data_IF_373735586359
#
_entry.id   IF_373735586359
#
_cell.length_a   1.000
_cell.length_b   1.000
_cell.length_c   1.000
_cell.angle_alpha   90.00
_cell.angle_beta   90.00
_cell.angle_gamma   90.00
#
_symmetry.space_group_name_H-M   'P 1'
#
loop_
_entity.id
_entity.type
_entity.pdbx_description
1 polymer ?
#
# COMPACT_ATOMS: atom_id res chain seq x y z
N UNK A 1 31.44 -12.06 65.82
CA UNK A 1 31.82 -13.16 66.10
C UNK A 1 30.96 -14.36 65.22
N UNK A 2 31.63 -15.32 64.66
CA UNK A 2 31.85 -17.06 64.64
C UNK A 2 30.61 -17.23 64.38
N UNK A 3 30.61 -18.45 63.56
CA UNK A 3 31.47 -19.65 62.53
C UNK A 3 30.54 -20.29 62.01
N UNK A 4 31.17 -20.61 61.03
CA UNK A 4 31.34 -21.79 60.39
C UNK A 4 31.11 -22.92 60.52
N UNK A 5 30.29 -23.78 59.17
CA UNK A 5 30.43 -24.97 59.29
C UNK A 5 29.56 -25.57 57.92
N UNK A 6 30.67 -26.06 57.23
CA UNK A 6 30.89 -27.51 55.75
C UNK A 6 30.25 -28.31 55.84
N UNK A 7 29.63 -29.27 55.10
CA UNK A 7 29.51 -30.47 55.03
C UNK A 7 29.48 -30.64 53.47
N UNK A 8 30.43 -31.76 53.34
CA UNK A 8 30.19 -32.34 51.62
C UNK A 8 30.11 -33.79 52.32
N UNK A 9 29.13 -34.20 51.22
CA UNK A 9 29.32 -36.29 51.01
C UNK A 9 28.75 -36.02 49.82
N UNK A 10 29.46 -36.53 48.72
CA UNK A 10 29.78 -37.78 47.61
C UNK A 10 28.49 -38.68 47.50
N UNK A 11 28.78 -38.98 46.08
CA UNK A 11 28.92 -39.90 44.73
C UNK A 11 27.79 -41.50 45.64
N UNK A 12 26.86 -41.63 44.61
CA UNK A 12 27.49 -42.85 43.64
C UNK A 12 26.82 -43.29 42.43
N UNK A 13 27.28 -43.47 41.47
CA UNK A 13 27.35 -44.09 40.23
C UNK A 13 26.28 -45.28 39.91
N UNK A 14 25.31 -45.83 39.43
CA UNK A 14 25.26 -47.29 38.91
C UNK A 14 24.57 -47.17 37.29
N UNK A 15 25.61 -47.57 37.30
CA UNK A 15 25.16 -48.17 35.10
C UNK A 15 24.31 -49.20 35.29
N UNK A 16 23.59 -49.01 34.16
CA UNK A 16 22.76 -50.75 33.84
C UNK A 16 22.80 -50.65 31.99
N UNK A 17 23.48 -50.93 31.68
CA UNK A 17 23.31 -50.60 30.00
C UNK A 17 22.29 -52.27 30.03
N UNK A 18 21.12 -52.26 28.83
CA UNK A 18 20.58 -53.56 28.21
C UNK A 18 20.56 -52.90 26.54
N UNK A 19 21.01 -53.67 25.80
CA UNK A 19 20.85 -53.83 24.44
C UNK A 19 19.80 -54.61 24.24
N UNK A 20 18.91 -54.38 23.36
CA UNK A 20 18.28 -55.21 22.10
C UNK A 20 17.79 -54.39 20.60
N UNK A 21 18.00 -54.49 19.71
CA UNK A 21 17.78 -54.62 18.63
C UNK A 21 17.56 -55.66 17.86
N UNK A 22 17.13 -55.89 16.38
CA UNK A 22 15.16 -56.10 16.26
C UNK A 22 14.52 -57.20 15.89
N UNK A 23 13.89 -57.40 15.78
CA UNK A 23 13.09 -57.50 14.68
C UNK A 23 12.27 -56.88 13.39
N UNK A 24 12.43 -57.11 12.20
CA UNK A 24 11.36 -57.07 10.73
C UNK A 24 10.69 -58.09 10.83
N UNK A 25 9.19 -57.66 10.55
CA UNK A 25 8.37 -58.74 10.00
C UNK A 25 7.56 -57.68 9.18
N UNK A 26 8.14 -57.86 7.55
CA UNK A 26 7.01 -57.64 6.20
C UNK A 26 5.84 -58.49 6.63
N UNK A 27 4.39 -57.71 6.18
CA UNK A 27 3.05 -58.31 5.86
C UNK A 27 2.52 -57.49 4.83
N UNK A 28 2.56 -58.15 3.50
CA UNK A 28 2.02 -57.79 2.34
C UNK A 28 0.76 -58.18 3.01
N UNK A 29 -0.37 -57.12 2.83
CA UNK A 29 -1.20 -57.40 2.07
C UNK A 29 -2.20 -56.54 0.73
N UNK A 30 -2.56 -57.07 0.16
CA UNK A 30 -3.41 -56.64 -0.78
C UNK A 30 -4.42 -55.62 -0.83
N UNK A 31 -4.11 -54.97 -2.29
CA UNK A 31 -4.90 -53.64 -2.96
C UNK A 31 -6.89 -54.62 -3.65
N UNK A 32 -7.65 -53.79 -2.89
CA UNK A 32 -8.97 -54.55 -3.69
C UNK A 32 -8.72 -53.31 -4.98
N UNK A 33 -9.23 -53.84 -6.38
CA UNK A 33 -9.48 -53.03 -7.32
C UNK A 33 -10.73 -53.14 -7.69
N UNK A 34 -11.30 -52.21 -7.74
CA UNK A 34 -12.40 -52.04 -8.29
C UNK A 34 -12.65 -51.20 -9.88
N UNK A 35 -12.91 -52.33 -10.31
CA UNK A 35 -13.25 -51.66 -12.05
C UNK A 35 -14.52 -50.66 -12.08
N UNK A 36 -13.91 -49.20 -12.67
CA UNK A 36 -15.13 -48.78 -12.92
C UNK A 36 -14.84 -48.73 -14.40
N UNK A 37 -16.20 -49.33 -15.25
CA UNK A 37 -16.59 -49.16 -16.38
C UNK A 37 -16.91 -47.61 -17.02
N UNK A 38 -15.84 -47.86 -18.28
CA UNK A 38 -16.24 -46.26 -18.82
C UNK A 38 -17.58 -46.69 -19.42
N UNK A 39 -18.53 -45.43 -19.45
CA UNK A 39 -19.59 -45.50 -20.46
C UNK A 39 -19.29 -44.44 -21.05
N UNK A 40 -18.92 -44.33 -22.31
CA UNK A 40 -18.76 -43.44 -23.41
C UNK A 40 -20.15 -43.14 -23.91
N UNK A 41 -20.47 -41.64 -23.68
CA UNK A 41 -21.65 -41.18 -24.51
C UNK A 41 -20.86 -40.18 -25.28
N UNK A 42 -21.45 -40.89 -27.02
CA UNK A 42 -21.10 -39.93 -27.78
C UNK A 42 -22.30 -38.67 -27.84
N UNK A 43 -21.89 -37.59 -27.91
CA UNK A 43 -22.25 -35.88 -28.00
C UNK A 43 -22.33 -35.71 -29.53
N UNK A 44 -22.90 -35.48 -30.45
CA UNK A 44 -22.59 -35.25 -31.84
C UNK A 44 -22.29 -33.37 -31.47
N UNK A 45 -21.97 -32.89 -32.76
CA UNK A 45 -21.84 -31.41 -32.58
C UNK A 45 -22.99 -30.65 -33.63
N UNK A 46 -23.67 -29.88 -33.05
CA UNK A 46 -24.92 -28.98 -33.69
C UNK A 46 -24.35 -27.47 -33.55
N UNK A 47 -23.60 -27.16 -34.55
CA UNK A 47 -23.14 -25.96 -35.24
C UNK A 47 -24.62 -25.35 -35.59
N UNK A 48 -24.85 -24.31 -34.59
CA UNK A 48 -25.68 -23.26 -35.36
C UNK A 48 -24.93 -21.76 -35.42
N UNK A 49 -24.34 -21.09 -36.19
CA UNK A 49 -23.29 -20.35 -36.53
C UNK A 49 -24.94 -19.31 -36.55
N UNK A 50 -24.72 -18.01 -34.92
CA UNK A 50 -25.82 -16.71 -35.19
C UNK A 50 -24.93 -15.64 -35.64
N UNK A 51 -25.36 -15.15 -37.06
CA UNK A 51 -24.62 -13.79 -37.35
C UNK A 51 -25.38 -13.18 -36.65
N UNK A 52 -24.16 -11.97 -35.83
CA UNK A 52 -24.73 -10.85 -35.43
C UNK A 52 -24.31 -9.66 -36.39
N UNK A 53 -25.59 -8.86 -37.39
CA UNK A 53 -25.41 -8.28 -38.24
C UNK A 53 -24.65 -6.98 -37.22
N UNK A 54 -23.12 -6.58 -37.97
CA UNK A 54 -22.74 -5.09 -36.89
C UNK A 54 -23.34 -4.12 -37.68
N UNK A 55 -24.20 -3.40 -37.57
CA UNK A 55 -24.93 -1.84 -38.15
C UNK A 55 -23.66 -0.36 -37.59
N UNK A 56 -23.26 -0.19 -39.12
CA UNK A 56 -22.60 0.93 -38.88
C UNK A 56 -23.13 2.67 -37.98
N UNK A 57 -21.79 3.53 -38.12
CA UNK A 57 -21.54 4.00 -36.98
C UNK A 57 -22.84 5.57 -37.19
N UNK A 58 -22.96 5.60 -36.07
CA UNK A 58 -23.71 6.83 -36.01
C UNK A 58 -23.27 8.32 -36.44
N UNK A 59 -23.54 8.98 -37.05
CA UNK A 59 -23.67 10.35 -37.68
C UNK A 59 -23.28 11.19 -36.57
N UNK A 60 -21.94 11.92 -36.31
CA UNK A 60 -21.44 13.23 -35.58
C UNK A 60 -22.83 14.10 -35.95
N UNK A 61 -23.58 14.52 -35.03
CA UNK A 61 -24.15 16.05 -35.01
C UNK A 61 -23.02 17.01 -34.63
N UNK A 62 -22.48 18.00 -35.13
CA UNK A 62 -22.31 19.25 -35.35
C UNK A 62 -23.10 20.03 -35.05
N UNK A 63 -23.15 20.84 -33.72
CA UNK A 63 -23.71 21.83 -33.05
C UNK A 63 -23.06 23.26 -33.82
N UNK A 64 -23.67 23.92 -34.86
CA UNK A 64 -23.01 25.00 -35.36
C UNK A 64 -23.85 26.56 -34.31
N UNK A 65 -22.90 26.78 -32.94
CA UNK A 65 -23.67 28.04 -32.55
C UNK A 65 -23.46 29.33 -33.17
N UNK A 66 -23.94 29.52 -34.16
CA UNK A 66 -24.01 30.91 -35.13
C UNK A 66 -24.49 32.33 -33.63
N UNK A 67 -23.44 33.22 -33.08
CA UNK A 67 -23.96 34.38 -32.55
C UNK A 67 -23.44 35.50 -33.73
N UNK A 68 -24.36 36.38 -33.68
CA UNK A 68 -24.45 37.30 -34.57
C UNK A 68 -23.44 38.55 -33.67
N UNK A 69 -22.38 38.81 -34.95
CA UNK A 69 -21.24 39.80 -34.23
C UNK A 69 -21.98 41.11 -34.52
N UNK A 70 -22.61 42.22 -33.95
CA UNK A 70 -22.98 43.17 -34.24
C UNK A 70 -21.73 44.39 -34.25
N UNK A 71 -20.98 44.76 -35.66
CA UNK A 71 -19.98 45.92 -35.77
C UNK A 71 -20.80 47.33 -35.08
N UNK A 72 -20.04 47.50 -34.34
CA UNK A 72 -20.44 49.23 -34.03
C UNK A 72 -18.97 50.27 -34.10
N UNK A 73 -18.79 50.20 -35.57
CA UNK A 73 -17.75 51.46 -35.77
C UNK A 73 -17.37 52.68 -35.17
N UNK A 74 -16.80 52.84 -34.03
CA UNK A 74 -16.51 54.23 -33.88
C UNK A 74 -15.18 54.78 -34.83
N UNK A 75 -15.33 55.57 -35.13
CA UNK A 75 -14.27 56.74 -35.66
C UNK A 75 -13.34 57.07 -34.53
N UNK A 76 -12.18 56.74 -34.99
CA UNK A 76 -10.81 57.35 -34.55
C UNK A 76 -10.34 58.74 -34.90
N UNK A 77 -10.54 59.52 -33.97
CA UNK A 77 -9.70 60.75 -34.14
C UNK A 77 -8.71 60.96 -33.13
N UNK A 78 -7.49 61.35 -33.83
CA UNK A 78 -6.16 60.92 -33.14
C UNK A 78 -5.91 62.38 -32.22
N UNK A 79 -5.30 62.22 -30.73
CA UNK A 79 -5.11 63.38 -29.74
C UNK A 79 -3.73 63.72 -30.06
N UNK A 80 -3.08 64.56 -30.17
CA UNK A 80 -1.74 65.16 -30.23
C UNK A 80 -0.89 64.82 -29.40
N UNK A 81 0.67 64.67 -29.67
CA UNK A 81 1.70 64.21 -28.42
C UNK A 81 1.61 65.63 -27.76
N UNK A 82 1.85 64.65 -25.67
CA UNK A 82 1.83 65.51 -25.04
C UNK A 82 2.93 64.26 -24.70
N UNK A 83 4.40 65.21 -24.61
CA UNK A 83 5.42 64.43 -23.91
C UNK A 83 4.96 64.03 -22.23
N UNK A 84 4.50 62.99 -21.87
CA UNK A 84 4.45 62.53 -20.44
C UNK A 84 6.08 62.16 -20.03
N UNK A 85 6.50 62.55 -19.15
CA UNK A 85 7.99 62.16 -18.55
C UNK A 85 7.88 60.71 -17.69
N UNK A 86 8.43 59.90 -17.82
CA UNK A 86 8.48 58.50 -17.94
C UNK A 86 8.78 58.28 -15.45
N UNK A 87 8.13 58.07 -15.49
CA UNK A 87 7.99 57.99 -14.12
C UNK A 87 9.01 56.93 -13.30
N UNK A 88 10.88 57.51 -12.96
CA UNK A 88 11.63 56.78 -12.44
C UNK A 88 11.06 55.53 -11.32
N UNK A 89 11.24 54.42 -11.94
CA UNK A 89 11.05 52.96 -11.48
C UNK A 89 11.95 53.28 -10.10
N UNK A 90 11.14 53.48 -8.87
CA UNK A 90 11.83 53.11 -7.46
C UNK A 90 12.46 51.58 -7.49
N UNK A 91 13.55 51.29 -7.55
CA UNK A 91 14.25 49.84 -7.38
C UNK A 91 13.78 49.44 -6.03
N UNK A 92 12.80 48.51 -5.75
CA UNK A 92 12.23 47.81 -4.94
C UNK A 92 13.47 47.31 -4.23
N UNK A 93 14.00 47.87 -3.45
CA UNK A 93 14.89 46.66 -2.50
C UNK A 93 14.20 45.34 -1.91
N UNK A 94 15.12 44.79 -2.52
CA UNK A 94 14.80 43.24 -1.74
C UNK A 94 14.73 43.13 -0.29
N UNK A 95 13.22 42.96 0.03
CA UNK A 95 13.66 42.70 1.32
C UNK A 95 13.66 41.49 1.69
N UNK A 96 14.97 40.74 2.58
CA UNK A 96 14.78 39.29 2.17
C UNK A 96 13.68 38.85 2.79
N UNK A 97 12.70 38.09 1.78
CA UNK A 97 11.62 37.32 3.07
C UNK A 97 12.79 36.86 4.32
N UNK A 98 11.85 36.77 5.19
CA UNK A 98 12.38 35.61 6.31
C UNK A 98 11.89 34.18 5.89
N UNK A 99 12.56 33.55 5.93
CA UNK A 99 12.39 32.14 6.12
C UNK A 99 11.30 32.05 6.81
N UNK A 100 10.52 31.25 6.63
CA UNK A 100 9.13 30.83 7.75
C UNK A 100 9.75 29.86 8.94
N UNK A 101 9.78 29.99 10.05
CA UNK A 101 9.74 29.17 11.15
C UNK A 101 9.32 27.64 10.93
N UNK A 102 9.77 27.01 10.01
CA UNK A 102 9.42 25.53 9.91
C UNK A 102 9.03 24.59 11.03
N UNK A 103 9.80 25.03 12.32
CA UNK A 103 9.61 24.36 13.23
C UNK A 103 10.94 23.24 13.51
N UNK A 104 10.63 22.42 14.32
CA UNK A 104 11.16 21.16 14.09
C UNK A 104 11.22 20.22 13.11
N UNK A 105 12.72 19.53 12.67
CA UNK A 105 12.31 19.13 11.27
C UNK A 105 11.30 17.45 12.02
N UNK A 106 10.49 17.08 10.86
CA UNK A 106 9.41 15.65 11.18
C UNK A 106 9.72 15.04 10.29
N UNK A 107 9.77 14.11 10.02
CA UNK A 107 10.01 12.53 9.56
C UNK A 107 8.60 11.87 8.80
N UNK A 108 8.44 11.48 7.73
CA UNK A 108 7.30 10.90 6.82
C UNK A 108 8.12 9.96 6.25
N UNK A 109 7.21 8.76 6.65
CA UNK A 109 7.55 7.46 5.44
C UNK A 109 6.30 7.57 4.87
N UNK A 110 6.41 7.60 3.28
CA UNK A 110 5.43 7.52 2.36
C UNK A 110 5.60 5.52 1.79
N UNK A 111 4.47 4.45 2.28
CA UNK A 111 4.31 3.62 1.66
C UNK A 111 2.74 2.96 0.90
N UNK A 112 2.73 2.76 -0.31
CA UNK A 112 2.55 2.44 -1.33
C UNK A 112 3.23 1.25 -2.27
N UNK A 113 2.19 0.77 -3.27
CA UNK A 113 1.86 -0.04 -4.17
C UNK A 113 2.72 0.59 -5.40
N UNK A 114 3.05 1.68 -6.10
CA UNK A 114 3.69 2.02 -6.97
C UNK A 114 3.93 3.66 -6.95
N UNK A 115 5.08 4.25 -7.51
CA UNK A 115 5.40 5.38 -7.82
C UNK A 115 6.28 5.88 -8.78
N UNK A 116 5.99 6.66 -9.43
CA UNK A 116 6.78 7.39 -10.73
C UNK A 116 7.86 7.71 -10.49
N UNK A 117 9.12 7.08 -10.64
CA UNK A 117 8.92 7.09 -12.24
C UNK A 117 9.52 5.16 -12.26
N UNK A 118 9.38 4.54 -11.40
CA UNK A 118 9.67 3.18 -11.17
C UNK A 118 8.91 2.45 -11.54
N UNK A 119 7.28 2.69 -11.29
CA UNK A 119 6.39 1.77 -11.69
C UNK A 119 4.75 2.98 -11.55
N UNK A 120 4.29 3.04 -12.56
CA UNK A 120 3.28 3.30 -12.33
C UNK A 120 2.28 2.85 -13.65
N UNK A 121 0.92 2.98 -12.47
CA UNK A 121 -0.62 2.37 -13.47
C UNK A 121 -1.61 3.43 -13.66
N UNK A 122 -1.73 4.32 -12.36
CA UNK A 122 -2.61 5.30 -12.69
C UNK A 122 -2.03 6.07 -11.83
N UNK A 123 -3.00 7.20 -11.27
CA UNK A 123 -2.70 8.55 -10.71
C UNK A 123 -2.21 8.47 -8.97
N UNK A 124 -1.89 7.63 -8.51
CA UNK A 124 -1.65 7.16 -7.32
C UNK A 124 0.03 7.37 -7.71
N UNK A 125 0.77 6.73 -9.03
CA UNK A 125 2.45 6.68 -9.14
C UNK A 125 2.55 8.43 -9.25
N UNK A 126 1.67 9.18 -9.58
CA UNK A 126 1.82 10.67 -9.92
C UNK A 126 2.15 10.96 -8.28
N UNK A 127 0.97 10.79 -7.44
CA UNK A 127 1.04 11.42 -6.25
C UNK A 127 2.34 10.95 -5.24
N UNK A 128 2.40 9.61 -5.45
CA UNK A 128 3.59 9.33 -4.63
C UNK A 128 5.40 9.77 -5.02
N UNK A 129 4.91 10.43 -5.95
CA UNK A 129 6.09 11.09 -6.61
C UNK A 129 6.09 12.12 -6.18
N UNK A 130 5.12 12.98 -6.66
CA UNK A 130 5.25 14.51 -6.46
C UNK A 130 5.14 14.92 -4.96
N UNK A 131 4.37 14.52 -4.31
CA UNK A 131 4.00 15.00 -2.30
C UNK A 131 5.07 14.73 -1.99
N UNK A 132 6.12 13.86 -1.68
CA UNK A 132 7.10 13.32 -1.02
C UNK A 132 8.23 14.37 -1.22
N UNK A 133 8.53 14.64 -2.71
CA UNK A 133 9.44 15.58 -3.08
C UNK A 133 9.15 17.22 -3.02
N UNK A 134 7.98 17.29 -2.60
CA UNK A 134 7.23 18.68 -1.82
C UNK A 134 7.39 18.80 -0.58
N UNK A 135 7.36 17.78 -0.13
CA UNK A 135 7.60 17.79 1.67
C UNK A 135 9.04 18.00 1.70
N UNK A 136 9.87 17.32 0.78
CA UNK A 136 10.99 17.49 1.48
C UNK A 136 11.75 19.07 1.47
N UNK A 137 11.26 19.78 0.21
CA UNK A 137 11.60 21.07 0.24
C UNK A 137 10.76 21.72 1.49
N UNK A 138 10.08 21.40 2.56
CA UNK A 138 9.61 21.86 3.35
C UNK A 138 10.30 21.81 4.47
N UNK A 139 11.26 20.99 4.49
CA UNK A 139 12.20 20.70 5.75
C UNK A 139 11.79 19.39 7.00
N UNK A 140 11.18 18.86 5.86
CA UNK A 140 11.15 17.42 6.61
C UNK A 140 11.94 16.03 5.76
N UNK A 141 11.65 15.44 6.37
CA UNK A 141 12.64 14.11 6.27
C UNK A 141 11.55 13.16 5.79
N UNK A 142 11.70 12.72 4.29
CA UNK A 142 10.88 11.92 3.75
C UNK A 142 11.74 11.05 2.96
N UNK A 143 10.83 9.33 3.46
CA UNK A 143 11.14 8.14 3.17
C UNK A 143 9.80 8.03 2.17
N UNK A 144 10.05 6.99 0.79
CA UNK A 144 9.40 6.59 0.24
C UNK A 144 9.32 4.69 0.08
N UNK A 145 8.65 3.89 0.96
CA UNK A 145 8.57 2.24 0.42
C UNK A 145 7.56 1.93 -0.59
N UNK A 146 8.38 0.71 -1.38
CA UNK A 146 7.91 0.78 -2.68
C UNK A 146 7.87 -1.09 -2.45
N UNK A 147 7.67 -1.55 -2.80
CA UNK A 147 7.57 -3.01 -3.29
C UNK A 147 8.94 -2.94 -4.67
N UNK A 148 9.98 -3.66 -4.60
CA UNK A 148 11.02 -3.57 -5.71
C UNK A 148 10.11 -4.67 -6.90
N UNK A 149 9.65 -4.17 -7.53
CA UNK A 149 9.15 -5.13 -8.40
C UNK A 149 10.07 -5.51 -9.52
N UNK A 150 9.76 -6.83 -10.40
CA UNK A 150 11.08 -7.20 -11.50
C UNK A 150 10.86 -6.14 -12.45
N UNK A 151 9.40 -5.59 -13.27
CA UNK A 151 9.14 -4.55 -13.86
C UNK A 151 9.72 -3.35 -13.81
N UNK A 152 10.35 -2.75 -12.57
CA UNK A 152 11.05 -1.49 -12.04
C UNK A 152 12.00 -1.21 -13.54
N UNK A 153 12.55 -0.04 -14.34
CA UNK A 153 13.51 -0.24 -15.40
C UNK A 153 14.68 -0.28 -14.77
N UNK A 154 15.26 -0.98 -15.49
CA UNK A 154 16.78 -1.33 -15.77
C UNK A 154 17.78 -0.28 -14.65
N UNK A 155 17.78 0.32 -15.35
CA UNK A 155 18.59 2.19 -15.02
C UNK A 155 18.44 2.27 -13.76
N UNK A 156 17.29 1.74 -12.58
CA UNK A 156 16.91 2.63 -11.37
C UNK A 156 17.07 1.39 -10.96
N UNK A 157 17.17 0.03 -11.29
CA UNK A 157 17.43 -1.05 -9.96
C UNK A 157 19.23 -1.16 -9.98
N UNK A 158 20.14 -0.92 -11.23
CA UNK A 158 21.51 -0.47 -11.43
C UNK A 158 21.91 0.25 -11.21
N UNK A 159 21.25 1.56 -9.73
CA UNK A 159 21.57 2.39 -9.01
C UNK A 159 21.03 2.40 -7.61
N UNK A 160 20.30 1.67 -7.11
CA UNK A 160 19.81 0.79 -5.60
C UNK A 160 20.69 0.39 -5.18
N UNK A 161 21.39 1.01 -4.00
CA UNK A 161 21.95 0.86 -3.09
C UNK A 161 21.71 -0.92 -1.94
N UNK A 162 22.92 -1.71 -1.76
CA UNK A 162 21.54 -2.60 -0.82
C UNK A 162 22.42 -1.94 0.59
N UNK A 163 21.11 -1.99 1.42
CA UNK A 163 20.94 -1.38 3.07
C UNK A 163 20.99 -2.59 3.79
N UNK A 164 21.03 -3.96 3.73
CA UNK A 164 20.23 -5.07 4.34
C UNK A 164 19.52 -6.01 4.37
N UNK A 165 19.37 -7.19 5.14
CA UNK A 165 18.24 -8.33 4.57
C UNK A 165 18.07 -8.80 6.15
N UNK A 166 16.90 -9.10 6.44
CA UNK A 166 16.42 -10.13 7.45
C UNK A 166 15.71 -11.00 7.22
N UNK A 167 15.03 -11.88 8.63
CA UNK A 167 14.10 -12.49 7.86
C UNK A 167 12.52 -12.33 9.04
N UNK A 168 11.76 -12.07 8.68
CA UNK A 168 10.42 -11.89 9.58
C UNK A 168 9.12 -12.98 9.36
N UNK A 169 8.73 -13.40 10.90
CA UNK A 169 7.29 -13.79 10.50
C UNK A 169 6.27 -12.67 9.61
N UNK A 170 5.61 -13.57 8.74
CA UNK A 170 4.22 -12.95 8.30
C UNK A 170 3.28 -13.74 8.70
N UNK A 171 3.04 -14.92 8.69
CA UNK A 171 1.62 -15.45 9.66
C UNK A 171 2.19 -16.81 10.18
N UNK A 172 1.03 -17.19 11.08
CA UNK A 172 1.09 -17.82 12.17
C UNK A 172 1.68 -19.38 12.19
N UNK A 173 2.74 -19.20 10.55
CA UNK A 173 2.98 -20.91 9.53
C UNK A 173 4.38 -21.05 10.53
N UNK A 174 4.54 -20.33 11.34
CA UNK A 174 6.55 -20.62 11.96
C UNK A 174 7.27 -20.23 10.62
N UNK A 175 6.63 -19.86 9.32
CA UNK A 175 7.87 -19.87 8.07
C UNK A 175 8.20 -18.41 8.63
N UNK A 176 9.51 -18.44 8.29
CA UNK A 176 10.09 -16.45 7.55
C UNK A 176 10.79 -16.78 6.38
N UNK A 177 10.14 -15.08 6.52
CA UNK A 177 10.34 -14.58 5.17
C UNK A 177 10.91 -14.18 4.82
N UNK A 178 11.83 -13.85 3.63
CA UNK A 178 13.37 -12.90 3.88
C UNK A 178 12.86 -11.26 3.25
N UNK A 179 13.30 -10.67 3.88
CA UNK A 179 13.23 -9.02 3.82
C UNK A 179 14.31 -8.45 3.29
N UNK A 180 14.74 -8.23 2.08
CA UNK A 180 15.74 -7.29 1.12
C UNK A 180 15.47 -5.71 0.99
N UNK A 181 16.32 -4.66 1.82
CA UNK A 181 16.14 -3.35 1.40
C UNK A 181 17.08 -2.78 0.50
N UNK A 182 16.72 -2.28 -0.64
CA UNK A 182 17.26 -1.45 -1.44
C UNK A 182 17.15 -0.30 -1.63
N UNK A 183 18.05 0.67 -1.12
CA UNK A 183 17.91 2.40 -1.40
C UNK A 183 17.75 3.11 -2.20
N UNK A 184 17.31 4.06 -2.92
CA UNK A 184 17.46 4.52 -4.09
C UNK A 184 17.69 6.60 -3.98
N UNK A 185 18.15 7.52 -4.26
CA UNK A 185 17.82 8.69 -3.65
C UNK A 185 17.52 9.74 -4.29
N UNK A 186 16.54 10.75 -4.60
CA UNK A 186 16.28 11.77 -5.80
C UNK A 186 15.94 12.64 -5.05
N UNK A 187 16.46 13.75 -5.48
CA UNK A 187 15.59 14.81 -5.25
C UNK A 187 15.17 14.89 -3.47
N UNK A 188 16.22 14.69 -2.38
CA UNK A 188 16.16 15.11 -1.22
C UNK A 188 15.06 13.98 -0.54
N UNK A 189 14.87 13.00 -1.36
CA UNK A 189 13.96 11.92 -0.72
C UNK A 189 14.74 10.07 -0.92
N UNK A 190 14.60 9.62 -0.23
CA UNK A 190 14.92 7.76 -0.13
C UNK A 190 13.90 7.61 -0.23
N UNK A 191 14.47 6.55 -1.10
CA UNK A 191 13.02 5.58 -1.60
C UNK A 191 13.64 3.82 -1.75
N UNK A 192 13.03 3.26 -0.10
CA UNK A 192 13.49 1.97 0.02
C UNK A 192 12.44 1.30 -0.64
N UNK A 193 13.56 -0.16 -1.25
CA UNK A 193 12.63 -0.86 -1.91
C UNK A 193 12.73 -2.48 -1.11
N UNK A 194 11.57 -2.96 -0.52
CA UNK A 194 11.18 -4.30 -0.46
C UNK A 194 11.89 -5.03 -1.67
N UNK A 195 12.73 -5.95 -1.64
CA UNK A 195 13.38 -7.30 -2.18
C UNK A 195 12.57 -8.28 -1.79
N UNK A 196 11.77 -9.11 -2.08
CA UNK A 196 11.40 -10.76 -2.40
C UNK A 196 11.00 -11.14 -3.20
N UNK A 197 11.47 -11.42 -4.02
CA UNK A 197 11.57 -12.74 -5.22
C UNK A 197 10.21 -13.34 -5.06
N UNK A 198 9.79 -13.91 -3.88
CA UNK A 198 8.84 -14.98 -4.00
C UNK A 198 7.36 -13.86 -4.48
N UNK A 199 7.72 -12.48 -4.10
CA UNK A 199 5.99 -11.68 -4.48
C UNK A 199 6.28 -10.85 -4.82
N UNK A 200 7.27 -10.06 -5.65
CA UNK A 200 7.22 -9.13 -6.59
C UNK A 200 8.48 -9.48 -7.60
N UNK A 201 8.85 -11.03 -7.99
CA UNK A 201 9.50 -10.83 -9.19
C UNK A 201 8.33 -11.25 -10.44
N UNK A 202 6.83 -11.29 -10.35
CA UNK A 202 5.93 -10.98 -11.15
C UNK A 202 5.64 -9.83 -11.70
N UNK A 203 5.60 -10.14 -13.32
CA UNK A 203 5.79 -8.58 -14.71
C UNK A 203 4.70 -7.66 -14.01
N UNK A 204 3.89 -7.55 -13.60
CA UNK A 204 2.96 -6.56 -13.06
C UNK A 204 2.72 -6.30 -11.49
N UNK A 205 2.50 -5.05 -10.91
CA UNK A 205 2.43 -4.82 -9.44
C UNK A 205 1.13 -5.29 -8.89
N UNK A 206 0.00 -5.33 -9.98
CA UNK A 206 -1.14 -5.89 -9.74
C UNK A 206 -1.40 -7.04 -10.77
N UNK A 207 -2.24 -8.05 -10.10
CA UNK A 207 -2.69 -9.51 -10.98
C UNK A 207 -3.66 -9.99 -10.56
N UNK A 208 -4.49 -10.69 -9.45
CA UNK A 208 -5.61 -10.84 -8.98
C UNK A 208 -5.40 -11.35 -7.61
N UNK A 209 -6.65 -10.91 -7.05
CA UNK A 209 -6.52 -10.72 -5.28
C UNK A 209 -5.92 -11.99 -4.86
N UNK A 210 -5.95 -13.70 -5.46
CA UNK A 210 -5.59 -14.38 -4.97
C UNK A 210 -3.53 -14.59 -4.97
N UNK A 211 -3.17 -13.73 -5.56
CA UNK A 211 -2.06 -13.34 -5.37
C UNK A 211 -1.53 -11.80 -5.40
N UNK A 212 -2.60 -11.21 -4.83
CA UNK A 212 -2.37 -9.91 -4.10
C UNK A 212 -2.40 -9.64 -2.95
N UNK A 213 -3.37 -10.50 -2.40
CA UNK A 213 -3.34 -10.53 -0.90
C UNK A 213 -2.47 -10.96 0.16
N UNK A 214 -1.65 -11.93 -0.53
CA UNK A 214 -0.80 -12.38 0.43
C UNK A 214 0.56 -11.38 0.08
N UNK A 215 0.91 -11.25 -1.22
CA UNK A 215 1.97 -9.80 -1.30
C UNK A 215 1.31 -8.56 -0.36
N UNK A 216 0.46 -7.95 -0.33
CA UNK A 216 0.29 -6.93 0.13
C UNK A 216 0.34 -6.95 1.30
N UNK A 217 -0.33 -8.19 1.67
CA UNK A 217 -0.13 -8.33 3.49
C UNK A 217 1.48 -8.35 3.78
N UNK A 218 2.49 -9.19 3.20
CA UNK A 218 4.01 -8.93 3.42
C UNK A 218 4.23 -7.64 3.03
N UNK A 219 3.94 -6.93 2.06
CA UNK A 219 4.53 -5.62 1.96
C UNK A 219 4.24 -4.72 2.72
N UNK A 220 3.07 -4.67 3.58
CA UNK A 220 2.67 -4.13 4.46
C UNK A 220 3.71 -3.97 5.54
N UNK A 221 3.80 -5.27 5.97
CA UNK A 221 4.34 -5.74 7.48
C UNK A 221 5.90 -5.30 7.26
N UNK A 222 6.31 -6.34 6.12
CA UNK A 222 7.77 -6.23 5.84
C UNK A 222 8.50 -4.10 5.62
N UNK A 223 7.52 -3.36 5.41
CA UNK A 223 7.79 -2.00 4.88
C UNK A 223 7.78 -1.14 6.31
N UNK A 224 7.10 -1.83 7.98
CA UNK A 224 7.21 -1.18 8.72
C UNK A 224 9.12 -1.86 9.51
N UNK A 225 8.96 -3.41 9.22
CA UNK A 225 10.29 -4.02 9.99
C UNK A 225 10.96 -3.41 9.14
N UNK A 226 11.18 -3.37 8.02
CA UNK A 226 12.15 -2.45 7.54
C UNK A 226 12.65 -1.20 8.27
N UNK A 227 11.43 -0.20 8.47
CA UNK A 227 12.27 0.92 9.10
C UNK A 227 12.61 0.63 10.37
N UNK A 228 12.08 -0.61 11.02
CA UNK A 228 12.64 -0.60 12.50
C UNK A 228 14.33 -1.56 12.26
N UNK A 229 14.04 -1.81 11.71
CA UNK A 229 15.69 -2.69 10.88
C UNK A 229 16.84 -1.39 10.76
N UNK A 230 16.06 -0.14 9.83
CA UNK A 230 17.34 1.06 9.44
C UNK A 230 17.58 1.77 10.53
N UNK A 231 16.83 0.98 11.89
CA UNK A 231 16.88 2.74 12.94
C UNK A 231 15.75 3.90 12.65
N UNK A 232 15.54 4.07 11.72
CA UNK A 232 14.64 5.39 11.35
C UNK A 232 12.84 4.93 11.72
N UNK A 233 12.79 5.98 13.06
CA UNK A 233 11.41 6.15 13.36
C UNK A 233 10.63 7.74 12.41
N UNK A 234 9.34 7.44 11.84
CA UNK A 234 8.77 8.47 11.53
C UNK A 234 7.69 8.80 12.22
N UNK A 235 7.48 10.39 12.61
CA UNK A 235 6.69 10.68 13.02
C UNK A 235 5.16 10.17 12.29
N UNK A 236 5.27 10.19 11.26
CA UNK A 236 4.27 9.81 10.42
C UNK A 236 4.21 8.66 8.91
N UNK A 237 3.46 7.85 9.34
CA UNK A 237 3.37 6.71 8.18
C UNK A 237 2.24 7.30 7.76
N UNK A 238 2.38 7.48 6.28
CA UNK A 238 1.71 8.01 5.03
C UNK A 238 1.33 6.53 4.07
N UNK A 239 0.50 5.91 4.37
CA UNK A 239 -0.61 4.60 3.44
C UNK A 239 -1.14 5.43 2.78
N UNK A 240 -0.93 4.84 1.23
CA UNK A 240 -1.89 4.77 0.00
C UNK A 240 -2.62 3.41 -0.37
N UNK A 241 -4.13 3.83 -0.60
CA UNK A 241 -4.84 2.41 -1.22
C UNK A 241 -4.63 1.62 -0.25
N UNK A 242 -5.61 0.63 -0.84
CA UNK A 242 -5.61 -0.64 -0.24
C UNK A 242 -4.76 -1.68 -0.03
N UNK A 243 -3.55 -1.47 -1.19
CA UNK A 243 -2.69 -1.94 -0.57
C UNK A 243 -1.47 -2.05 0.32
N UNK A 244 -1.55 -0.45 1.13
CA UNK A 244 -0.81 -0.20 2.35
C UNK A 244 -1.85 0.38 3.39
N UNK A 245 -3.20 -0.33 3.54
CA UNK A 245 -3.83 -0.45 4.13
C UNK A 245 -3.74 -1.13 5.32
N UNK A 246 -3.43 -2.21 5.62
CA UNK A 246 -3.20 -2.68 7.03
C UNK A 246 -1.82 -2.41 7.40
N UNK A 247 -0.86 -1.06 7.25
CA UNK A 247 0.00 -0.34 7.77
C UNK A 247 -0.60 -0.04 8.63
N UNK A 248 -1.76 0.74 9.29
CA UNK A 248 -1.91 1.47 10.68
C UNK A 248 -2.56 0.24 11.25
N UNK A 249 -2.92 -1.00 11.25
CA UNK A 249 -3.29 -2.22 11.96
C UNK A 249 -1.80 -2.73 12.58
N UNK A 250 -0.75 -3.01 11.36
CA UNK A 250 0.19 -3.90 12.27
C UNK A 250 1.18 -2.66 13.17
N UNK A 251 0.72 -1.09 12.97
CA UNK A 251 1.35 -0.04 13.92
C UNK A 251 0.68 -0.26 15.16
N UNK A 252 -0.55 -0.61 15.31
CA UNK A 252 -1.39 -0.57 16.72
C UNK A 252 -1.41 -2.32 17.03
N UNK A 253 -1.07 -2.96 16.38
CA UNK A 253 -1.25 -4.75 16.97
C UNK A 253 0.51 -5.52 17.34
N UNK A 254 1.01 -5.93 15.75
CA UNK A 254 2.50 -6.14 15.64
C UNK A 254 3.65 -5.48 15.83
N UNK A 255 3.32 -4.09 15.93
CA UNK A 255 4.52 -3.07 16.13
C UNK A 255 4.16 -2.01 17.23
N UNK A 256 3.29 -2.28 18.31
CA UNK A 256 2.74 -1.44 18.89
C UNK A 256 3.71 -1.23 20.29
N UNK A 257 4.79 -2.06 20.53
CA UNK A 257 5.67 -1.86 21.22
C UNK A 257 6.87 -1.90 20.72
N UNK A 258 7.35 -0.95 19.48
CA UNK A 258 8.31 -0.70 18.74
C UNK A 258 8.19 1.18 18.94
N UNK A 259 8.95 1.63 18.14
CA UNK A 259 9.16 2.70 18.09
C UNK A 259 8.43 3.60 17.16
N UNK A 260 8.20 2.49 15.91
CA UNK A 260 7.53 2.82 14.76
C UNK A 260 6.46 2.62 14.91
N UNK A 261 5.95 1.86 16.24
CA UNK A 261 4.29 1.49 16.35
C UNK A 261 3.89 2.89 17.23
N UNK A 262 4.95 4.10 17.31
CA UNK A 262 4.44 5.40 17.90
C UNK A 262 4.02 6.21 16.78
N UNK A 263 4.12 6.05 15.72
CA UNK A 263 3.70 6.87 14.17
C UNK A 263 2.01 7.10 14.18
N UNK A 264 1.78 8.76 13.68
CA UNK A 264 1.10 9.10 13.57
C UNK A 264 0.60 7.94 11.91
N UNK A 265 -0.54 7.39 11.98
CA UNK A 265 -0.56 6.79 10.62
C UNK A 265 -2.18 7.26 10.04
N UNK A 266 -1.60 7.98 8.84
CA UNK A 266 -3.25 8.49 7.64
C UNK A 266 -3.02 7.70 6.52
N UNK A 267 -4.07 7.89 6.30
CA UNK A 267 -4.28 6.54 4.58
C UNK A 267 -5.07 7.75 3.62
N UNK A 268 -4.64 7.80 2.64
CA UNK A 268 -5.10 8.52 1.57
C UNK A 268 -5.90 6.94 0.60
N UNK A 269 -7.17 7.80 0.35
CA UNK A 269 -7.92 6.89 -0.69
C UNK A 269 -8.05 7.22 -1.95
N UNK A 270 -7.45 6.34 -3.14
CA UNK A 270 -7.52 7.14 -4.11
C UNK A 270 -8.64 6.83 -5.34
N UNK A 271 -9.14 5.83 -5.13
CA UNK A 271 -9.92 5.35 -5.58
C UNK A 271 -11.02 4.04 -4.86
N UNK A 272 -12.11 4.73 -3.85
CA UNK A 272 -12.66 3.30 -3.19
C UNK A 272 -13.01 2.43 -3.60
N UNK A 273 -13.01 2.31 -5.03
CA UNK A 273 -13.34 1.04 -5.70
C UNK A 273 -13.11 -0.62 -5.47
N UNK A 274 -11.27 0.14 -5.13
CA UNK A 274 -11.04 -1.19 -4.63
C UNK A 274 -10.10 -1.18 -3.42
N UNK A 275 -10.29 -1.84 -2.80
CA UNK A 275 -10.80 -2.44 -1.54
C UNK A 275 -9.70 -3.41 -0.91
N UNK A 276 -9.19 -4.29 -1.31
CA UNK A 276 -8.81 -5.80 -0.86
C UNK A 276 -9.80 -6.52 -0.04
N UNK A 277 -11.03 -6.97 -0.23
CA UNK A 277 -12.18 -7.65 -0.34
C UNK A 277 -11.16 -9.11 -0.93
N UNK A 278 -11.52 -9.27 0.36
CA UNK A 278 -11.10 -11.09 -0.01
C UNK A 278 -11.69 -12.12 1.24
N UNK A 279 -11.60 -13.26 1.24
CA UNK A 279 -12.19 -14.33 1.97
C UNK A 279 -11.09 -13.65 3.38
N UNK A 280 -12.30 -14.31 4.72
CA UNK A 280 -11.23 -13.51 6.06
C UNK A 280 -10.37 -14.39 6.22
N UNK A 281 -10.64 -15.97 6.05
CA UNK A 281 -9.50 -16.78 6.70
C UNK A 281 -8.55 -16.80 5.91
N UNK A 282 -8.23 -16.58 4.83
CA UNK A 282 -7.10 -16.10 3.96
C UNK A 282 -6.35 -14.56 3.89
N UNK A 283 -6.94 -13.42 4.39
CA UNK A 283 -6.52 -12.60 4.94
C UNK A 283 -6.08 -12.68 6.00
N UNK A 284 -6.55 -13.14 7.31
CA UNK A 284 -6.75 -13.54 8.49
C UNK A 284 -5.08 -14.39 8.79
N UNK A 285 -4.75 -15.32 7.84
CA UNK A 285 -3.53 -15.88 7.59
C UNK A 285 -2.67 -15.44 7.33
N UNK A 286 -2.96 -14.94 6.13
CA UNK A 286 -1.85 -13.80 5.07
C UNK A 286 -1.15 -13.13 6.32
N UNK A 287 -2.17 -11.98 7.10
CA UNK A 287 -1.73 -10.98 7.61
C UNK A 287 -1.02 -11.05 8.99
N UNK A 288 -1.48 -12.43 9.33
CA UNK A 288 -0.78 -12.56 11.09
C UNK A 288 -1.66 -11.56 12.17
N UNK A 289 -2.50 -10.97 11.47
CA UNK A 289 -3.40 -10.07 12.36
C UNK A 289 -4.39 -11.09 13.72
N UNK A 290 -4.37 -10.44 14.82
CA UNK A 290 -5.26 -10.75 16.03
C UNK A 290 -6.64 -10.75 15.56
N UNK A 291 -7.35 -11.69 15.85
CA UNK A 291 -8.83 -12.30 16.18
C UNK A 291 -9.83 -11.11 16.15
N UNK A 292 -9.26 -10.21 17.02
CA UNK A 292 -10.45 -9.55 17.58
C UNK A 292 -10.62 -7.95 16.56
N UNK A 293 -9.28 -8.01 15.76
CA UNK A 293 -9.58 -6.86 14.48
C UNK A 293 -10.60 -7.46 13.51
N UNK A 294 -10.97 -8.60 13.44
CA UNK A 294 -12.22 -9.21 12.11
C UNK A 294 -13.30 -9.55 12.44
N UNK A 295 -13.89 -8.33 13.36
CA UNK A 295 -15.24 -8.06 13.91
C UNK A 295 -15.84 -7.04 12.53
N UNK A 296 -17.47 -6.50 12.87
CA UNK A 296 -17.73 -6.10 12.46
C UNK A 296 -17.61 -4.18 11.59
N UNK A 297 -17.23 -4.13 12.66
CA UNK A 297 -16.35 -2.41 13.28
C UNK A 297 -15.21 -1.73 12.80
N UNK A 298 -14.95 -3.19 12.35
CA UNK A 298 -13.28 -3.00 11.77
C UNK A 298 -13.14 -4.01 10.29
N UNK A 299 -12.81 -5.07 10.45
CA UNK A 299 -12.43 -5.71 9.10
C UNK A 299 -13.24 -6.56 8.20
N UNK A 300 -14.47 -6.87 8.75
CA UNK A 300 -15.46 -7.95 8.07
C UNK A 300 -16.42 -7.24 7.42
N UNK A 301 -16.26 -7.42 6.15
CA UNK A 301 -17.21 -6.80 4.91
C UNK A 301 -18.29 -7.48 5.35
N UNK A 302 -18.86 -8.53 5.30
CA UNK A 302 -19.79 -9.84 5.13
C UNK A 302 -19.47 -11.08 6.12
N UNK A 303 -20.25 -12.05 5.89
CA UNK A 303 -20.00 -13.20 6.77
C UNK A 303 -18.88 -14.03 5.70
N UNK A 304 -18.11 -13.86 4.89
CA UNK A 304 -17.17 -14.68 4.31
C UNK A 304 -15.39 -14.13 4.31
N UNK A 305 -16.46 -12.50 4.05
CA UNK A 305 -14.91 -11.64 3.52
C UNK A 305 -14.31 -10.77 4.58
N UNK A 306 -13.26 -10.06 4.29
CA UNK A 306 -12.34 -9.19 5.24
C UNK A 306 -12.40 -8.20 4.16
N UNK A 307 -12.27 -6.95 4.35
CA UNK A 307 -12.11 -5.90 3.70
C UNK A 307 -10.76 -4.79 4.33
N UNK A 308 -9.34 -5.05 3.83
CA UNK A 308 -8.01 -4.65 3.82
C UNK A 308 -8.30 -3.29 4.38
N UNK A 309 -8.76 -2.61 2.83
CA UNK A 309 -9.32 -0.89 3.24
C UNK A 309 -10.17 -0.25 4.53
N UNK A 310 -11.50 -1.27 4.75
CA UNK A 310 -12.17 -0.77 5.77
C UNK A 310 -11.41 -1.10 7.36
N UNK A 311 -10.53 -1.96 7.30
CA UNK A 311 -9.53 -2.17 8.51
C UNK A 311 -9.07 -0.72 8.46
N UNK A 312 -8.15 -0.16 7.37
CA UNK A 312 -6.98 0.47 7.43
C UNK A 312 -7.99 2.04 7.71
N UNK A 313 -9.53 2.31 7.46
CA UNK A 313 -9.78 3.26 7.63
C UNK A 313 -10.18 3.20 9.31
N UNK A 314 -10.39 2.35 9.99
CA UNK A 314 -10.35 2.06 11.31
C UNK A 314 -9.17 2.36 12.30
N UNK A 315 -8.23 2.43 11.46
CA UNK A 315 -7.03 2.09 12.62
C UNK A 315 -6.02 3.34 11.89
N UNK A 316 -6.24 4.36 11.36
CA UNK A 316 -5.71 5.12 10.79
C UNK A 316 -5.94 6.43 11.42
N UNK A 317 -5.39 7.07 12.03
CA UNK A 317 -5.45 8.63 12.27
C UNK A 317 -6.09 9.93 11.86
N UNK A 318 -5.62 9.60 10.77
CA UNK A 318 -6.45 10.35 9.47
C UNK A 318 -6.57 10.14 8.29
N UNK A 319 -7.88 9.73 7.63
CA UNK A 319 -8.28 9.54 6.30
C UNK A 319 -8.26 10.65 5.21
N UNK A 320 -7.69 10.91 4.29
CA UNK A 320 -7.35 11.30 2.73
C UNK A 320 -7.77 10.82 1.45
N UNK A 321 -8.85 11.96 1.07
CA UNK A 321 -8.74 11.43 -0.68
C UNK A 321 -8.93 12.67 -1.36
N UNK A 322 -8.60 12.78 -2.66
CA UNK A 322 -8.18 13.54 -3.86
C UNK A 322 -9.26 14.62 -3.86
N UNK A 323 -10.12 14.80 -3.70
CA UNK A 323 -10.77 16.26 -3.31
C UNK A 323 -11.77 16.87 -2.60
N UNK A 324 -11.98 17.45 -2.03
CA UNK A 324 -13.53 17.43 -0.84
C UNK A 324 -14.95 17.01 -1.61
N UNK A 325 -14.60 17.42 -2.94
CA UNK A 325 -16.16 16.80 -3.37
C UNK A 325 -15.90 15.04 -3.40
N UNK A 326 -15.31 14.47 -3.68
CA UNK A 326 -14.92 13.32 -3.25
C UNK A 326 -15.05 12.93 -1.61
N UNK A 327 -14.62 13.55 -0.92
CA UNK A 327 -14.61 13.32 0.38
C UNK A 327 -16.15 13.39 1.17
N UNK A 328 -16.91 14.00 0.45
CA UNK A 328 -18.43 14.07 0.25
C UNK A 328 -19.57 12.94 -0.19
N UNK A 329 -18.99 12.55 -1.55
CA UNK A 329 -19.31 11.75 -1.95
C UNK A 329 -19.22 10.37 -1.67
N UNK A 330 -17.90 9.85 -1.49
CA UNK A 330 -17.46 8.50 -0.62
C UNK A 330 -18.86 8.14 0.39
N UNK A 331 -19.27 8.76 1.00
CA UNK A 331 -20.07 9.11 2.34
C UNK A 331 -21.39 8.68 2.11
N UNK A 332 -21.76 8.77 0.50
CA UNK A 332 -22.97 8.76 0.18
C UNK A 332 -23.15 7.10 -0.04
N UNK A 333 -24.28 6.50 -0.16
CA UNK A 333 -24.42 5.14 -0.33
C UNK A 333 -24.45 5.08 -2.10
N UNK A 334 -24.48 6.33 -3.07
CA UNK A 334 -24.02 6.04 -4.43
C UNK A 334 -22.74 5.54 -4.75
N UNK A 335 -21.75 6.36 -3.97
CA UNK A 335 -20.40 6.35 -4.54
C UNK A 335 -19.64 5.79 -3.11
N UNK A 336 -20.26 5.24 -2.33
CA UNK A 336 -19.86 4.36 -0.89
C UNK A 336 -19.11 3.44 -1.34
N UNK A 337 -19.16 2.68 -2.20
CA UNK A 337 -18.79 0.91 -2.77
C UNK A 337 -18.98 0.17 -1.37
N UNK A 338 -20.49 0.18 -0.97
CA UNK A 338 -20.34 -0.59 0.15
C UNK A 338 -19.83 -0.48 1.55
N UNK A 339 -18.93 1.04 1.49
CA UNK A 339 -18.42 1.73 2.91
C UNK A 339 -18.90 3.08 3.67
N UNK A 340 -19.86 3.43 2.59
CA UNK A 340 -20.84 4.57 3.32
C UNK A 340 -21.02 4.61 4.33
N UNK A 341 -21.77 3.85 5.47
CA UNK A 341 -21.92 3.70 6.81
C UNK A 341 -20.53 3.92 7.34
N UNK A 342 -19.24 3.04 7.08
CA UNK A 342 -18.13 3.11 8.07
C UNK A 342 -17.50 4.50 7.49
N UNK A 343 -17.77 5.16 6.26
CA UNK A 343 -16.95 6.29 5.95
C UNK A 343 -17.58 7.15 6.98
N UNK A 344 -19.58 7.40 6.85
CA UNK A 344 -19.77 8.14 7.48
C UNK A 344 -19.38 8.33 9.45
N UNK A 345 -19.20 6.93 9.82
CA UNK A 345 -18.92 7.09 10.93
C UNK A 345 -17.80 7.44 11.27
N UNK A 346 -16.62 7.18 10.70
CA UNK A 346 -15.28 8.08 10.40
C UNK A 346 -15.24 9.51 9.90
N UNK A 347 -16.09 9.87 9.78
CA UNK A 347 -16.09 11.21 8.99
C UNK A 347 -15.45 12.64 9.84
N UNK A 348 -15.16 12.58 10.88
CA UNK A 348 -14.29 13.11 11.77
C UNK A 348 -13.07 13.09 11.15
N UNK A 349 -12.60 11.82 10.95
CA UNK A 349 -10.99 11.70 10.59
C UNK A 349 -10.85 11.90 8.97
N UNK A 350 -11.73 12.23 7.71
CA UNK A 350 -12.03 12.65 6.72
C UNK A 350 -11.49 13.74 5.94
N UNK A 351 -11.11 14.15 5.09
CA UNK A 351 -10.43 15.20 4.66
C UNK A 351 -10.60 14.74 3.27
N UNK A 352 -10.63 15.87 2.65
CA UNK A 352 -10.39 15.84 1.06
C UNK A 352 -9.24 17.14 0.78
N UNK A 353 -8.32 16.31 -0.45
CA UNK A 353 -6.97 17.09 -0.49
C UNK A 353 -6.83 17.17 -2.33
N UNK A 354 -7.07 18.50 -2.58
CA UNK A 354 -6.41 18.49 -4.04
C UNK A 354 -5.09 18.38 -4.42
N UNK A 355 -5.45 17.02 -5.59
CA UNK A 355 -4.05 16.47 -5.97
C UNK A 355 -3.22 17.65 -6.77
#
# INVERSE_FOLDING_TARGET
AAKKKTAKAKTSEKKAAVKAKPVVKKEEAAEPKTEVKEKTVKAKPAAKKAEVEVKEPVKKVEIETKVPAKKVAVKAEAPSKKEVAEPQIAVKQDIPMEQPDLGPRRSVAFIGSECYPFVKTGGLGDVMYALPKALAKLNLDVKVILPRYKCIPQKYQEKMEYRGSFYMDLCSDGRQYYVGIMEYQEDGVVYDFIDNEEFFSWGNPYTNLIDDIPKFCYFGKAALAALNYLDWTPDIVHCHDWQAALVPLYLRTCFSDTNVGRAIAVLTIHNLRFQGVYDRKTIQYWSGLPDYVFNKDCMIQNWLDANMLKGGITYSNKVTTVSNTYAWEIQTEEYGEGLAEHLRYHQNKIRGIVN
#
